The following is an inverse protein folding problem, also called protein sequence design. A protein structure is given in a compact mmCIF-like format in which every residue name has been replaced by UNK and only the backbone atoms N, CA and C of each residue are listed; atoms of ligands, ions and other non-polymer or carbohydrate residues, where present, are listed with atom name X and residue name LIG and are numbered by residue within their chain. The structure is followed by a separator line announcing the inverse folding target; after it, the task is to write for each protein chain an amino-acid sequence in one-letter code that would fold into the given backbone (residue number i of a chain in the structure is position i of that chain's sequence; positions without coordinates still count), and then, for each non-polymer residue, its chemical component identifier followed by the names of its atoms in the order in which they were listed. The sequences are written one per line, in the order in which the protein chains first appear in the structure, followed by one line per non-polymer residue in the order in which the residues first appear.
data_IF_587626538489
#
_entry.id   IF_587626538489
#
_cell.length_a   1.000
_cell.length_b   1.000
_cell.length_c   1.000
_cell.angle_alpha   90.00
_cell.angle_beta   90.00
_cell.angle_gamma   90.00
#
_symmetry.space_group_name_H-M   'P 1'
#
loop_
_entity.id
_entity.type
_entity.pdbx_description
1 polymer ?
#
# COMPACT_ATOMS: atom_id res chain seq x y z
N UNK A 1 26.77 21.95 10.12
CA UNK A 1 26.30 22.85 8.88
C UNK A 1 24.78 23.21 9.12
N UNK A 2 24.09 24.32 9.68
CA UNK A 2 22.70 24.26 9.92
C UNK A 2 21.67 23.21 8.61
N UNK A 3 21.07 22.86 9.32
CA UNK A 3 19.87 22.25 8.62
C UNK A 3 18.67 23.32 7.38
N UNK A 4 18.91 23.19 5.99
CA UNK A 4 18.35 24.01 5.03
C UNK A 4 16.67 23.48 5.24
N UNK A 5 16.39 24.46 5.06
CA UNK A 5 14.45 24.13 5.31
C UNK A 5 14.15 22.64 4.45
N UNK A 6 14.80 22.38 3.14
CA UNK A 6 14.69 21.35 2.63
C UNK A 6 15.49 20.04 2.81
N UNK A 7 16.08 20.26 3.62
CA UNK A 7 16.82 18.93 4.34
C UNK A 7 15.64 18.81 5.43
N UNK A 8 15.40 19.48 6.46
CA UNK A 8 14.30 19.33 7.15
C UNK A 8 13.15 18.64 6.73
N UNK A 9 12.26 18.99 5.57
CA UNK A 9 10.82 18.59 4.45
C UNK A 9 11.37 17.15 4.14
N UNK A 10 12.48 16.89 3.55
CA UNK A 10 12.85 15.65 3.03
C UNK A 10 13.03 14.64 4.26
N UNK A 11 13.42 14.81 5.24
CA UNK A 11 13.68 13.96 6.46
C UNK A 11 12.40 13.63 6.83
N UNK A 12 11.46 14.86 7.62
CA UNK A 12 10.22 14.71 7.67
C UNK A 12 9.52 13.94 6.72
N UNK A 13 9.67 14.11 5.39
CA UNK A 13 8.90 13.06 4.70
C UNK A 13 9.54 11.33 4.71
N UNK A 14 9.92 11.47 4.85
CA UNK A 14 11.23 9.84 5.11
C UNK A 14 10.42 9.55 6.52
N UNK A 15 10.90 10.21 7.40
CA UNK A 15 10.17 9.67 8.71
C UNK A 15 8.81 9.21 8.81
N UNK A 16 7.68 9.66 7.92
CA UNK A 16 6.73 9.79 8.14
C UNK A 16 6.19 8.30 6.95
N UNK A 17 6.56 8.73 5.79
CA UNK A 17 6.46 7.16 5.24
C UNK A 17 7.09 5.91 5.69
N UNK A 18 8.44 6.16 6.19
CA UNK A 18 8.96 5.09 6.53
C UNK A 18 7.43 4.82 7.89
N UNK A 19 7.16 5.20 8.55
CA UNK A 19 6.19 4.93 9.79
C UNK A 19 5.21 4.31 9.02
N UNK A 20 5.02 4.30 8.16
CA UNK A 20 3.36 3.77 7.31
C UNK A 20 3.87 2.75 5.96
N UNK A 21 5.31 2.35 5.56
CA UNK A 21 5.72 1.39 5.35
C UNK A 21 5.72 0.29 6.00
N UNK A 22 5.84 0.61 7.73
CA UNK A 22 6.31 -0.65 8.45
C UNK A 22 4.78 -0.57 9.40
N UNK A 23 4.24 0.16 9.38
CA UNK A 23 2.38 0.00 9.89
C UNK A 23 1.99 -1.12 8.64
N UNK A 24 1.90 -0.57 7.24
CA UNK A 24 1.77 -2.00 6.13
C UNK A 24 2.17 -3.52 6.73
N UNK A 25 3.65 -3.22 6.75
CA UNK A 25 4.44 -4.79 7.27
C UNK A 25 3.87 -5.15 8.52
N UNK A 26 3.51 -4.26 9.58
CA UNK A 26 3.13 -4.85 11.08
C UNK A 26 1.46 -5.27 10.36
N UNK A 27 0.15 -4.33 9.90
CA UNK A 27 -0.98 -4.83 9.67
C UNK A 27 -0.92 -6.03 8.92
N UNK A 28 -0.36 -6.10 8.10
CA UNK A 28 -0.26 -7.34 7.61
C UNK A 28 0.46 -8.90 8.00
N UNK A 29 1.12 -8.95 8.53
CA UNK A 29 1.91 -9.81 9.59
C UNK A 29 0.79 -10.18 10.66
N UNK A 30 0.06 -8.94 10.87
CA UNK A 30 -0.85 -9.05 11.75
C UNK A 30 -2.25 -10.01 11.63
N UNK A 31 -2.70 -10.32 10.05
CA UNK A 31 -3.53 -10.54 9.89
C UNK A 31 -3.51 -12.10 8.97
N UNK A 32 -2.17 -11.88 8.10
CA UNK A 32 -1.59 -13.14 7.43
C UNK A 32 -0.91 -14.33 8.31
N UNK A 33 -0.15 -13.69 9.11
CA UNK A 33 0.72 -13.98 9.98
C UNK A 33 1.85 -14.29 9.10
N UNK A 34 3.01 -15.60 9.09
CA UNK A 34 3.99 -16.06 8.59
C UNK A 34 3.83 -16.49 6.97
N UNK A 35 2.55 -16.53 6.67
CA UNK A 35 1.74 -16.83 4.79
C UNK A 35 2.20 -15.26 4.09
N UNK A 36 3.56 -14.62 4.27
CA UNK A 36 3.96 -13.56 3.09
C UNK A 36 3.85 -13.81 1.85
N UNK A 37 3.02 -13.01 1.01
CA UNK A 37 2.90 -12.91 -0.88
C UNK A 37 3.64 -12.29 -0.87
N UNK A 38 4.40 -12.48 -2.24
CA UNK A 38 5.42 -11.67 -3.24
C UNK A 38 5.43 -10.19 -3.08
N UNK A 39 3.86 -9.54 -2.79
CA UNK A 39 3.08 -8.28 -2.14
C UNK A 39 4.33 -7.63 -0.75
N UNK A 40 3.75 -8.31 0.11
CA UNK A 40 4.43 -8.01 1.21
C UNK A 40 6.35 -8.27 0.91
N UNK A 41 7.23 -8.68 0.05
CA UNK A 41 8.45 -8.63 0.21
C UNK A 41 8.78 -7.49 -1.07
N UNK A 42 8.07 -6.78 -1.71
CA UNK A 42 8.31 -5.71 -3.01
C UNK A 42 7.68 -4.53 -1.41
N UNK A 43 7.25 -4.91 -0.68
CA UNK A 43 7.30 -3.46 0.26
C UNK A 43 8.21 -3.18 1.14
N UNK A 44 8.85 -4.57 1.67
CA UNK A 44 9.68 -4.61 2.51
C UNK A 44 11.25 -3.78 1.41
N UNK A 45 11.26 -4.60 0.05
CA UNK A 45 12.40 -3.84 -0.60
C UNK A 45 12.31 -2.45 -0.77
N UNK A 46 10.80 -2.00 -0.95
CA UNK A 46 10.88 -0.28 -1.12
C UNK A 46 10.64 0.89 0.19
N UNK A 47 10.97 0.30 1.66
CA UNK A 47 11.53 0.51 3.12
C UNK A 47 13.24 0.35 2.06
N UNK A 48 13.80 -0.01 2.25
CA UNK A 48 15.03 -0.40 1.60
C UNK A 48 16.08 0.45 0.44
N UNK A 49 14.87 0.66 -0.54
CA UNK A 49 15.51 1.37 -1.64
C UNK A 49 14.81 2.97 -1.17
N UNK A 50 14.13 3.20 -0.68
CA UNK A 50 13.60 4.45 -0.42
C UNK A 50 14.81 4.67 0.90
N UNK A 51 15.13 4.27 1.71
CA UNK A 51 16.04 4.65 2.72
C UNK A 51 17.74 4.82 1.88
N UNK A 52 17.80 4.31 0.87
CA UNK A 52 19.18 4.09 -0.27
C UNK A 52 19.22 5.15 -1.14
N UNK A 53 17.93 5.73 -1.61
CA UNK A 53 17.91 7.14 -2.33
C UNK A 53 18.15 8.05 -1.43
N UNK A 54 17.13 8.02 -0.67
CA UNK A 54 17.43 9.25 0.41
C UNK A 54 18.86 9.63 0.99
N UNK A 55 19.84 8.94 1.14
CA UNK A 55 21.38 8.52 1.53
C UNK A 55 22.13 8.56 0.31
N UNK A 56 21.40 8.26 -0.72
CA UNK A 56 22.22 8.90 -2.23
C UNK A 56 21.82 10.41 -2.21
N UNK A 57 20.92 10.89 -1.96
CA UNK A 57 20.30 12.41 -2.25
C UNK A 57 20.98 13.45 -1.08
N UNK A 58 21.77 12.95 0.54
CA UNK A 58 22.17 13.72 1.12
C UNK A 58 23.79 13.56 0.56
N UNK A 59 24.36 12.75 -0.05
CA UNK A 59 26.12 12.48 -0.42
C UNK A 59 25.67 13.43 -2.16
N UNK A 60 24.43 13.43 -2.96
CA UNK A 60 24.59 14.31 -3.98
C UNK A 60 24.70 15.66 -3.48
N UNK A 61 23.93 16.68 -2.39
CA UNK A 61 24.28 17.47 -1.61
C UNK A 61 25.11 17.60 -1.09
N UNK A 62 25.97 17.00 -0.83
CA UNK A 62 27.52 17.26 0.50
C UNK A 62 28.56 17.46 -0.84
N UNK A 63 28.83 16.35 -1.43
CA UNK A 63 29.69 16.40 -3.03
C UNK A 63 29.37 17.28 -4.07
N UNK A 64 28.52 17.79 -4.96
CA UNK A 64 28.01 18.45 -5.55
C UNK A 64 28.04 16.95 -7.08
N UNK A 65 27.65 17.61 -7.74
CA UNK A 65 27.25 16.41 -9.36
C UNK A 65 28.44 17.13 -10.61
N UNK A 66 28.13 16.63 -11.39
CA UNK A 66 29.06 17.44 -12.52
C UNK A 66 27.52 18.21 -13.81
N UNK A 67 26.47 17.91 -13.13
CA UNK A 67 25.14 18.76 -13.83
C UNK A 67 25.39 20.36 -13.65
N UNK A 68 25.26 21.01 -14.82
CA UNK A 68 25.75 22.21 -14.66
C UNK A 68 27.30 22.73 -15.27
N UNK A 69 28.26 22.10 -15.19
CA UNK A 69 29.81 22.19 -15.57
C UNK A 69 29.58 22.32 -16.75
N UNK A 70 30.39 23.67 -17.35
CA UNK A 70 31.14 24.23 -18.97
C UNK A 70 32.42 23.29 -18.62
N UNK A 71 33.06 23.26 -20.41
CA UNK A 71 34.33 22.85 -20.50
C UNK A 71 35.17 23.85 -19.66
N UNK A 72 34.87 25.28 -19.44
CA UNK A 72 35.64 26.25 -18.89
C UNK A 72 35.98 25.90 -17.72
N UNK A 73 35.01 25.75 -16.81
CA UNK A 73 34.48 25.73 -15.90
C UNK A 73 35.52 24.15 -15.03
N UNK A 74 35.17 23.22 -15.90
CA UNK A 74 36.02 21.78 -15.57
C UNK A 74 37.13 21.92 -15.94
N UNK A 75 37.73 22.68 -16.63
CA UNK A 75 38.94 22.97 -16.22
C UNK A 75 39.54 24.19 -15.65
N UNK A 76 39.06 24.66 -14.95
CA UNK A 76 39.05 25.42 -13.13
C UNK A 76 38.92 24.85 -12.01
N UNK A 77 38.84 23.56 -12.42
CA UNK A 77 38.61 22.91 -11.11
C UNK A 77 39.70 22.28 -10.62
N UNK A 78 40.10 22.60 -9.19
CA UNK A 78 41.22 21.75 -8.53
C UNK A 78 40.95 20.37 -8.28
N UNK A 79 42.24 19.23 -8.47
CA UNK A 79 42.34 18.15 -8.33
C UNK A 79 41.42 17.19 -7.35
N UNK A 80 40.73 18.32 -6.38
CA UNK A 80 40.23 17.66 -5.36
C UNK A 80 39.10 17.85 -5.46
N UNK A 81 38.55 18.97 -5.95
CA UNK A 81 37.31 19.41 -6.28
C UNK A 81 36.87 18.52 -7.28
N UNK A 82 37.46 18.02 -8.32
CA UNK A 82 37.15 17.27 -9.20
C UNK A 82 36.92 15.73 -8.97
N UNK A 83 37.75 15.34 -7.57
CA UNK A 83 37.08 14.22 -6.99
C UNK A 83 35.98 13.93 -6.10
N UNK A 84 35.83 15.34 -5.56
CA UNK A 84 34.49 15.26 -4.84
C UNK A 84 33.27 14.93 -5.87
N UNK A 85 33.35 15.63 -7.14
CA UNK A 85 32.09 15.67 -8.14
C UNK A 85 32.13 14.29 -9.16
N UNK A 86 33.46 14.09 -8.68
CA UNK A 86 33.29 12.20 -9.50
C UNK A 86 32.67 11.18 -8.45
N UNK A 87 32.32 11.26 -7.45
CA UNK A 87 31.61 10.67 -6.40
C UNK A 87 30.48 11.03 -5.99
N UNK A 88 30.32 12.56 -6.20
CA UNK A 88 28.63 13.10 -6.19
C UNK A 88 28.02 12.34 -7.21
N UNK A 89 28.98 12.14 -8.61
CA UNK A 89 27.90 11.92 -9.47
C UNK A 89 27.91 10.71 -10.17
N UNK A 90 28.66 9.45 -9.36
CA UNK A 90 28.49 7.95 -8.72
C UNK A 90 27.21 7.91 -8.00
N UNK A 91 27.03 8.68 -7.13
CA UNK A 91 25.80 8.66 -5.81
C UNK A 91 25.07 9.30 -7.17
N UNK A 92 24.83 10.35 -7.79
CA UNK A 92 23.88 10.78 -8.75
C UNK A 92 23.10 9.17 -9.85
N UNK A 93 24.31 8.73 -10.10
CA UNK A 93 23.86 7.82 -10.83
C UNK A 93 22.95 6.05 -10.09
N UNK A 94 23.53 6.45 -8.97
CA UNK A 94 23.20 5.28 -8.73
C UNK A 94 21.45 5.53 -7.63
N UNK A 95 21.13 7.01 -6.75
CA UNK A 95 20.39 7.75 -6.54
C UNK A 95 19.11 7.45 -7.88
N UNK A 96 19.26 7.78 -8.97
CA UNK A 96 18.69 7.82 -10.12
C UNK A 96 17.92 6.17 -10.60
N UNK A 97 19.21 5.12 -10.60
CA UNK A 97 18.69 3.92 -10.18
C UNK A 97 17.50 3.55 -9.49
N UNK A 98 18.30 3.98 -7.50
CA UNK A 98 17.24 3.50 -7.01
C UNK A 98 15.89 3.90 -7.08
N UNK A 99 15.79 5.32 -7.03
CA UNK A 99 14.55 5.96 -7.60
C UNK A 99 12.97 5.12 -8.21
N UNK A 100 13.85 5.06 -9.71
CA UNK A 100 13.45 4.07 -10.51
C UNK A 100 12.50 3.09 -10.21
N UNK A 101 13.83 2.16 -9.60
CA UNK A 101 13.42 1.33 -8.87
C UNK A 101 12.11 1.25 -8.13
N UNK A 102 12.25 2.19 -7.06
CA UNK A 102 11.72 2.08 -6.21
C UNK A 102 10.31 2.47 -6.82
N UNK A 103 9.76 3.69 -7.53
CA UNK A 103 8.27 3.91 -7.92
C UNK A 103 7.87 2.63 -8.85
N UNK A 104 8.90 1.83 -9.44
CA UNK A 104 8.30 0.59 -9.98
C UNK A 104 7.85 -0.33 -9.26
N UNK A 105 8.71 -0.83 -8.18
CA UNK A 105 8.21 -1.37 -6.86
C UNK A 105 6.58 -0.75 -6.54
N UNK A 106 6.47 0.20 -6.29
CA UNK A 106 5.33 0.59 -5.89
C UNK A 106 4.13 0.35 -6.78
N UNK A 107 4.12 0.49 -7.99
CA UNK A 107 3.53 0.56 -9.28
C UNK A 107 3.19 -1.12 -9.18
N UNK A 108 3.97 -2.12 -9.10
CA UNK A 108 4.06 -3.18 -8.82
C UNK A 108 3.27 -4.16 -7.83
N UNK A 109 3.27 -3.65 -6.17
CA UNK A 109 2.43 -3.22 -5.27
C UNK A 109 0.94 -3.09 -5.36
N UNK A 110 0.99 -2.08 -6.23
CA UNK A 110 -0.31 -1.44 -6.67
C UNK A 110 -0.89 -2.52 -7.61
N UNK A 111 -0.46 -3.13 -8.43
CA UNK A 111 -0.60 -3.61 -9.79
C UNK A 111 -1.01 -5.02 -8.70
N UNK A 112 -0.79 -5.79 -7.55
CA UNK A 112 -0.78 -7.12 -7.01
C UNK A 112 -1.99 -6.71 -6.52
N UNK A 113 -2.29 -5.50 -5.52
CA UNK A 113 -3.71 -5.22 -4.89
C UNK A 113 -4.66 -4.91 -5.99
N UNK A 114 -4.89 -4.66 -7.13
CA UNK A 114 -6.03 -4.83 -8.35
C UNK A 114 -5.72 -6.16 -9.03
N UNK A 115 -5.17 -6.74 -8.95
CA UNK A 115 -5.16 -8.45 -9.53
C UNK A 115 -5.92 -9.22 -7.98
N UNK A 116 -5.90 -8.46 -6.90
CA UNK A 116 -6.73 -9.20 -5.76
C UNK A 116 -8.31 -8.35 -5.86
N UNK A 117 -8.45 -7.51 -6.23
CA UNK A 117 -9.65 -6.86 -6.37
C UNK A 117 -10.34 -7.53 -7.34
N UNK A 118 -10.05 -7.52 -8.70
CA UNK A 118 -10.70 -7.13 -9.73
C UNK A 118 -11.21 -9.15 -10.00
N UNK A 119 -12.82 -8.72 -10.14
CA UNK A 119 -12.97 -10.60 -10.41
C UNK A 119 -13.49 -10.77 -11.61
N UNK A 120 -13.50 -9.55 -12.17
CA UNK A 120 -14.11 -10.21 -13.90
C UNK A 120 -12.92 -10.10 -14.54
N UNK A 121 -13.08 -11.57 -15.69
CA UNK A 121 -12.35 -11.57 -16.48
C UNK A 121 -11.71 -10.42 -17.85
N UNK A 122 -12.92 -9.31 -17.60
CA UNK A 122 -11.75 -8.53 -18.62
C UNK A 122 -11.42 -7.18 -17.47
N UNK A 123 -11.38 -7.23 -16.51
CA UNK A 123 -10.76 -5.97 -15.63
C UNK A 123 -9.40 -6.88 -15.13
N UNK A 124 -9.34 -8.54 -14.87
CA UNK A 124 -7.76 -8.73 -14.90
C UNK A 124 -6.83 -8.76 -15.96
N UNK A 125 -7.51 -9.10 -17.33
CA UNK A 125 -7.02 -8.47 -18.66
C UNK A 125 -6.19 -7.75 -18.40
N UNK A 126 -7.04 -6.61 -18.05
CA UNK A 126 -6.25 -5.23 -17.81
C UNK A 126 -5.24 -5.40 -17.02
N UNK A 127 -4.96 -6.15 -16.17
CA UNK A 127 -4.29 -5.38 -14.92
C UNK A 127 -2.99 -6.61 -15.65
N UNK A 128 -3.01 -7.45 -16.16
CA UNK A 128 -2.25 -7.92 -16.30
C UNK A 128 -0.99 -7.22 -17.85
N UNK A 129 -2.36 -6.93 -18.61
CA UNK A 129 -1.53 -5.83 -19.67
C UNK A 129 -0.87 -4.66 -19.55
N UNK A 130 -1.14 -4.12 -18.32
CA UNK A 130 -0.49 -2.90 -17.59
C UNK A 130 0.70 -3.67 -16.86
N UNK A 131 0.45 -4.65 -16.44
CA UNK A 131 1.83 -5.32 -15.71
C UNK A 131 3.25 -5.37 -16.79
N UNK A 132 2.54 -6.18 -17.73
CA UNK A 132 3.83 -6.04 -19.15
C UNK A 132 4.06 -4.49 -19.42
N UNK A 133 3.10 -3.89 -19.68
CA UNK A 133 3.51 -2.44 -20.13
C UNK A 133 4.36 -1.74 -18.96
N UNK A 134 4.27 -1.93 -17.75
CA UNK A 134 5.17 -1.11 -16.85
C UNK A 134 6.45 -2.00 -16.35
N UNK A 135 6.37 -3.38 -16.84
CA UNK A 135 7.85 -4.30 -17.03
C UNK A 135 8.66 -3.70 -18.25
N UNK A 136 7.97 -3.75 -19.24
CA UNK A 136 8.30 -2.80 -20.58
C UNK A 136 8.88 -1.16 -20.21
N UNK A 137 8.24 -0.49 -19.56
CA UNK A 137 8.38 0.33 -19.22
C UNK A 137 9.98 0.57 -18.14
N UNK A 138 10.02 -0.20 -17.25
CA UNK A 138 11.37 -0.22 -16.20
C UNK A 138 12.43 -0.49 -17.39
N UNK A 139 12.14 -1.78 -18.17
CA UNK A 139 13.53 -2.03 -18.85
C UNK A 139 13.78 -1.39 -19.93
N UNK A 140 12.79 -0.22 -20.28
CA UNK A 140 13.14 0.91 -21.65
C UNK A 140 14.40 2.23 -20.70
N UNK A 141 13.71 1.83 -19.34
CA UNK A 141 14.09 3.19 -18.45
C UNK A 141 15.22 3.19 -17.93
N UNK A 142 15.90 1.24 -17.95
CA UNK A 142 17.21 0.76 -17.47
C UNK A 142 18.48 1.04 -18.37
N UNK A 143 17.29 0.63 -19.51
CA UNK A 143 18.20 0.82 -20.36
C UNK A 143 18.71 2.06 -21.25
N UNK A 144 17.88 3.20 -21.30
CA UNK A 144 18.38 4.02 -21.70
C UNK A 144 19.29 4.68 -20.81
N UNK A 145 19.05 4.67 -19.38
CA UNK A 145 20.08 5.02 -18.18
C UNK A 145 21.68 4.44 -18.63
N UNK A 146 21.38 2.97 -18.78
CA UNK A 146 22.81 2.58 -19.19
C UNK A 146 23.30 3.06 -20.57
N UNK A 147 22.95 3.39 -21.83
CA UNK A 147 23.18 3.90 -22.94
C UNK A 147 23.40 4.85 -23.43
N UNK A 148 22.93 6.25 -22.46
CA UNK A 148 22.42 7.20 -22.59
C UNK A 148 23.93 7.57 -22.95
N UNK A 149 25.36 7.42 -22.50
CA UNK A 149 26.42 7.68 -22.36
C UNK A 149 27.37 6.52 -22.97
N UNK A 150 28.08 6.25 -23.73
CA UNK A 150 28.73 5.01 -23.60
C UNK A 150 30.55 5.49 -23.78
N UNK A 151 31.32 5.17 -23.10
CA UNK A 151 31.27 3.87 -22.42
C UNK A 151 30.55 4.82 -21.22
N UNK A 152 29.96 4.11 -19.78
CA UNK A 152 29.03 4.06 -19.10
C UNK A 152 29.87 5.24 -18.30
N UNK A 153 31.44 4.64 -17.94
CA UNK A 153 32.05 5.49 -16.94
C UNK A 153 32.24 7.32 -17.60
N UNK A 154 31.72 7.99 -18.88
CA UNK A 154 31.16 8.84 -18.98
C UNK A 154 30.28 9.80 -18.40
N UNK A 155 29.63 8.76 -17.29
CA UNK A 155 28.55 9.68 -16.34
C UNK A 155 29.26 10.02 -15.41
N UNK A 156 30.09 10.02 -15.07
CA UNK A 156 30.96 10.33 -13.75
C UNK A 156 32.31 10.76 -13.76
N UNK A 157 32.56 11.30 -15.41
CA UNK A 157 33.51 12.26 -15.96
C UNK A 157 33.48 13.33 -15.86
N UNK A 158 34.63 13.54 -14.77
CA UNK A 158 34.17 15.49 -14.90
C UNK A 158 35.81 16.05 -15.75
N UNK A 159 36.46 15.31 -15.76
CA UNK A 159 37.75 16.02 -16.85
C UNK A 159 38.01 14.51 -17.66
N UNK A 160 38.62 14.82 -19.52
CA UNK A 160 37.69 15.66 -20.21
C UNK A 160 36.69 15.44 -20.09
N UNK A 161 36.11 16.87 -20.23
CA UNK A 161 34.15 17.23 -20.18
C UNK A 161 34.09 15.88 -21.45
N UNK A 162 32.79 15.25 -20.75
CA UNK A 162 32.09 14.20 -22.01
C UNK A 162 31.35 14.59 -22.81
N UNK A 163 30.92 16.15 -22.84
CA UNK A 163 29.71 16.76 -23.36
C UNK A 163 28.30 17.09 -22.37
N UNK A 164 27.38 17.60 -22.93
CA UNK A 164 26.12 18.18 -22.43
C UNK A 164 25.08 17.38 -22.32
N UNK A 165 25.16 16.05 -23.82
CA UNK A 165 24.87 15.17 -23.74
C UNK A 165 24.44 14.04 -22.83
N UNK A 166 25.81 13.92 -21.72
CA UNK A 166 25.96 13.08 -21.09
C UNK A 166 25.75 13.67 -19.39
N UNK A 167 26.17 15.55 -19.21
CA UNK A 167 26.20 16.21 -18.14
C UNK A 167 24.55 16.55 -17.88
N UNK A 168 23.73 16.25 -18.65
CA UNK A 168 22.67 17.06 -18.32
C UNK A 168 21.71 16.00 -17.85
N UNK A 169 21.73 14.63 -18.52
CA UNK A 169 20.87 13.11 -18.48
C UNK A 169 19.26 13.72 -18.86
N UNK A 170 19.25 14.67 -19.82
CA UNK A 170 17.96 14.96 -20.25
C UNK A 170 17.72 13.44 -21.06
N UNK A 171 18.18 12.00 -21.80
CA UNK A 171 17.43 11.31 -22.28
C UNK A 171 16.96 10.36 -21.08
N UNK A 172 17.34 10.54 -19.51
CA UNK A 172 17.14 10.00 -18.65
C UNK A 172 15.62 10.71 -18.38
N UNK A 173 15.37 11.69 -18.14
CA UNK A 173 14.53 12.51 -17.58
C UNK A 173 13.19 12.41 -18.33
N UNK A 174 13.27 12.40 -19.84
CA UNK A 174 12.57 12.19 -20.84
C UNK A 174 11.84 10.67 -20.81
N UNK A 175 12.38 9.78 -20.77
CA UNK A 175 12.53 8.36 -20.83
C UNK A 175 11.67 8.17 -19.77
N UNK A 176 12.33 8.14 -18.53
CA UNK A 176 12.16 8.32 -17.05
C UNK A 176 10.47 9.34 -17.37
N UNK A 177 9.54 10.28 -17.52
CA UNK A 177 8.37 10.72 -17.27
C UNK A 177 7.14 10.60 -18.24
N UNK A 178 7.85 9.84 -19.90
CA UNK A 178 7.15 9.33 -20.61
C UNK A 178 6.59 7.78 -20.20
N UNK A 179 7.28 7.30 -19.65
CA UNK A 179 7.02 5.25 -18.95
C UNK A 179 6.20 5.66 -17.95
N UNK A 180 6.30 6.77 -17.28
CA UNK A 180 5.90 6.66 -15.62
C UNK A 180 4.65 7.54 -15.63
N UNK A 181 4.56 8.25 -15.99
CA UNK A 181 3.07 8.90 -17.27
C UNK A 181 2.37 8.16 -17.64
N UNK A 182 2.48 7.49 -18.66
CA UNK A 182 1.87 6.67 -19.46
C UNK A 182 1.42 5.02 -18.34
N UNK A 183 2.54 4.90 -17.78
CA UNK A 183 1.71 3.62 -16.69
C UNK A 183 1.05 3.85 -15.58
N UNK A 184 1.33 5.19 -15.19
CA UNK A 184 0.24 5.64 -14.26
C UNK A 184 -1.31 5.81 -14.51
N UNK A 185 -1.30 6.43 -15.66
CA UNK A 185 -2.30 6.65 -16.42
C UNK A 185 -3.09 5.02 -16.82
N UNK A 186 -2.95 4.17 -17.05
CA UNK A 186 -3.05 2.64 -17.11
C UNK A 186 -3.48 2.18 -15.78
N UNK A 187 -2.71 2.29 -14.87
CA UNK A 187 -2.94 1.72 -13.35
C UNK A 187 -4.30 2.45 -12.62
N UNK A 188 -4.63 3.97 -13.28
CA UNK A 188 -5.56 4.40 -12.91
C UNK A 188 -6.75 4.53 -13.77
N UNK A 189 -6.80 3.92 -14.74
CA UNK A 189 -8.41 3.54 -15.49
C UNK A 189 -8.30 2.26 -14.96
N UNK A 190 -7.79 1.34 -13.99
CA UNK A 190 -8.45 0.44 -13.73
C UNK A 190 -9.39 0.31 -12.38
N UNK A 191 -9.50 0.91 -11.87
CA UNK A 191 -10.36 1.51 -10.59
C UNK A 191 -11.29 2.24 -11.03
N UNK A 192 -10.83 3.12 -11.93
CA UNK A 192 -12.14 4.09 -12.37
C UNK A 192 -12.71 3.15 -13.51
N UNK A 193 -12.42 1.97 -14.67
CA UNK A 193 -13.19 1.61 -14.55
C UNK A 193 -14.71 0.56 -14.00
N UNK A 194 -13.70 -0.04 -12.65
CA UNK A 194 -14.72 -0.49 -11.73
C UNK A 194 -15.50 0.33 -11.19
N UNK A 195 -15.20 1.77 -10.58
CA UNK A 195 -16.02 2.63 -9.74
C UNK A 195 -17.12 2.99 -10.83
N UNK A 196 -17.29 3.15 -11.96
CA UNK A 196 -18.35 3.19 -13.08
C UNK A 196 -19.16 2.12 -13.00
N UNK A 197 -19.17 0.71 -12.62
CA UNK A 197 -20.09 -0.29 -12.88
C UNK A 197 -20.71 -0.42 -11.53
N UNK A 198 -19.85 -0.44 -10.35
CA UNK A 198 -20.37 -0.48 -9.01
C UNK A 198 -21.09 0.59 -8.45
N UNK A 199 -22.52 0.00 -8.14
CA UNK A 199 -23.12 0.88 -7.15
C UNK A 199 -22.93 1.28 -5.46
N UNK A 200 -22.03 2.07 -5.10
CA UNK A 200 -21.33 2.10 -3.71
C UNK A 200 -21.97 3.50 -3.54
N UNK A 201 -22.41 3.61 -1.97
CA UNK A 201 -22.50 4.18 -1.08
C UNK A 201 -21.71 5.30 -0.93
N UNK A 202 -22.38 6.90 -1.03
CA UNK A 202 -21.56 8.22 -1.15
C UNK A 202 -20.06 7.94 -0.73
N UNK A 203 -20.01 7.58 0.83
CA UNK A 203 -18.99 7.55 1.87
C UNK A 203 -17.77 6.91 1.08
N UNK A 204 -18.49 5.64 0.40
CA UNK A 204 -17.44 5.00 -0.19
C UNK A 204 -16.76 5.39 -1.51
N UNK A 205 -17.77 6.16 -2.02
CA UNK A 205 -17.42 6.45 -3.38
C UNK A 205 -16.42 8.39 -3.07
N UNK A 206 -16.45 8.49 -2.20
CA UNK A 206 -15.95 9.85 -2.05
C UNK A 206 -14.28 9.28 -1.08
N UNK A 207 -14.16 7.92 -0.82
CA UNK A 207 -12.76 7.94 -0.36
C UNK A 207 -12.04 7.24 -1.84
N UNK A 208 -12.90 6.46 -2.40
CA UNK A 208 -12.23 6.47 -3.65
C UNK A 208 -11.80 7.59 -4.66
N UNK A 209 -12.72 8.12 -4.90
CA UNK A 209 -12.65 9.80 -5.54
C UNK A 209 -11.07 10.33 -5.17
N UNK A 210 -10.89 10.69 -3.41
CA UNK A 210 -10.30 11.38 -2.71
C UNK A 210 -8.31 10.20 -3.48
N UNK A 211 -8.70 9.28 -3.17
CA UNK A 211 -7.22 8.52 -3.52
C UNK A 211 -6.98 8.18 -5.20
N UNK A 212 -8.03 8.09 -5.82
CA UNK A 212 -7.80 8.57 -7.31
C UNK A 212 -6.94 9.75 -7.21
N UNK A 213 -7.85 10.95 -6.68
CA UNK A 213 -7.04 12.51 -6.60
C UNK A 213 -5.82 12.63 -6.71
N UNK A 214 -4.90 11.53 -5.51
CA UNK A 214 -3.64 11.77 -5.55
C UNK A 214 -3.03 10.52 -6.40
N UNK A 215 -3.38 9.78 -7.09
CA UNK A 215 -3.12 9.30 -8.51
C UNK A 215 -2.61 10.26 -9.73
N UNK A 216 -3.52 11.24 -9.81
CA UNK A 216 -3.57 12.35 -10.67
C UNK A 216 -2.73 13.34 -10.08
N UNK A 217 -2.31 13.49 -8.59
CA UNK A 217 -1.59 14.32 -8.16
C UNK A 217 0.15 13.99 -8.46
N UNK A 218 0.12 12.93 -8.65
CA UNK A 218 1.36 11.82 -8.87
C UNK A 218 1.82 12.33 -9.76
N UNK A 219 1.41 12.26 -10.68
CA UNK A 219 1.62 12.23 -12.44
C UNK A 219 1.49 13.92 -12.79
N UNK A 220 0.87 14.57 -11.88
CA UNK A 220 1.11 16.53 -12.04
C UNK A 220 2.87 16.18 -11.80
N UNK A 221 3.15 15.49 -10.37
CA UNK A 221 4.51 15.75 -9.52
C UNK A 221 5.29 15.52 -10.56
N UNK A 222 5.09 14.05 -11.52
CA UNK A 222 6.26 13.59 -12.38
C UNK A 222 6.40 14.81 -13.59
N UNK A 223 5.50 15.04 -13.70
CA UNK A 223 5.64 16.68 -14.98
C UNK A 223 6.52 17.44 -14.48
N UNK A 224 5.98 18.03 -13.58
CA UNK A 224 6.88 19.25 -13.22
C UNK A 224 8.12 18.76 -12.85
N UNK A 225 8.49 18.00 -12.26
CA UNK A 225 9.77 17.22 -12.11
C UNK A 225 10.73 17.64 -13.32
N UNK A 226 10.21 16.94 -14.37
CA UNK A 226 11.13 17.20 -15.52
C UNK A 226 10.98 18.11 -16.73
N UNK A 227 9.77 18.89 -16.24
CA UNK A 227 9.79 20.63 -17.06
C UNK A 227 11.30 21.44 -15.98
N UNK A 228 10.88 21.18 -15.09
CA UNK A 228 11.91 21.66 -13.52
C UNK A 228 13.36 21.45 -14.08
N UNK A 229 13.14 19.66 -14.77
CA UNK A 229 14.90 19.34 -14.68
C UNK A 229 15.19 19.95 -15.90
N UNK A 230 14.69 20.47 -17.03
CA UNK A 230 14.80 20.30 -18.44
C UNK A 230 15.12 21.94 -18.32
N UNK A 231 14.67 22.84 -17.50
CA UNK A 231 14.34 24.30 -17.86
C UNK A 231 15.88 25.00 -17.34
N UNK A 232 16.57 24.67 -16.22
CA UNK A 232 17.78 25.58 -15.76
C UNK A 232 18.57 24.66 -14.73
N UNK A 233 19.62 24.63 -14.62
CA UNK A 233 20.83 24.32 -13.82
C UNK A 233 20.02 24.52 -11.97
N UNK A 234 19.95 25.92 -12.20
CA UNK A 234 19.45 26.52 -10.91
C UNK A 234 18.25 25.53 -10.04
N UNK A 235 17.35 25.46 -11.26
CA UNK A 235 15.90 24.53 -10.77
C UNK A 235 16.24 22.97 -10.68
N UNK A 236 17.22 22.46 -10.35
CA UNK A 236 17.78 21.24 -10.03
C UNK A 236 17.22 20.76 -8.57
N UNK A 237 17.45 21.84 -8.10
CA UNK A 237 17.15 21.31 -6.30
C UNK A 237 15.56 21.56 -6.42
N UNK A 238 14.67 22.32 -6.89
CA UNK A 238 13.47 22.44 -7.31
C UNK A 238 12.33 21.11 -7.59
N UNK A 239 13.19 20.49 -8.59
CA UNK A 239 13.02 19.22 -9.97
C UNK A 239 13.25 18.01 -8.60
N UNK A 240 14.72 18.32 -7.38
CA UNK A 240 14.71 17.18 -6.55
C UNK A 240 13.38 16.89 -5.72
N UNK A 241 12.98 18.80 -4.86
CA UNK A 241 11.96 18.65 -3.90
C UNK A 241 10.63 17.78 -4.82
N UNK A 242 10.14 18.23 -5.63
CA UNK A 242 9.19 17.65 -6.51
C UNK A 242 8.91 15.95 -6.37
N UNK A 243 10.83 15.34 -7.12
CA UNK A 243 10.66 14.26 -6.45
C UNK A 243 10.42 13.25 -5.23
N UNK A 244 10.88 13.68 -4.41
CA UNK A 244 10.60 13.50 -2.95
C UNK A 244 8.93 13.42 -2.78
N UNK A 245 8.34 14.52 -3.17
CA UNK A 245 7.06 14.97 -3.03
C UNK A 245 6.24 13.52 -3.87
N UNK A 246 6.65 13.69 -5.15
CA UNK A 246 6.16 12.38 -5.66
C UNK A 246 5.83 11.24 -4.75
N UNK A 247 7.28 10.94 -4.48
CA UNK A 247 7.25 9.16 -4.11
C UNK A 247 6.60 9.49 -2.57
N UNK A 248 6.65 10.46 -1.73
CA UNK A 248 5.90 10.26 -0.77
C UNK A 248 4.75 10.36 -0.39
N UNK A 249 3.74 11.02 -1.90
CA UNK A 249 2.48 10.78 -2.05
C UNK A 249 2.06 9.56 -2.83
N UNK A 250 3.19 8.88 -3.38
CA UNK A 250 2.77 7.66 -4.11
C UNK A 250 3.10 6.81 -3.23
N UNK A 251 3.53 6.51 -1.84
CA UNK A 251 4.13 5.51 -0.88
C UNK A 251 2.41 5.73 0.14
N UNK A 252 1.61 6.89 0.51
CA UNK A 252 1.08 6.95 0.94
C UNK A 252 -0.54 6.46 0.05
N UNK A 253 -0.24 6.73 -1.41
CA UNK A 253 -1.04 6.08 -2.31
C UNK A 253 -1.48 4.38 -2.16
N UNK A 254 -0.27 4.10 -2.45
CA UNK A 254 -0.15 2.63 -2.46
C UNK A 254 -0.25 1.82 -1.28
N UNK A 255 -0.43 2.13 0.07
CA UNK A 255 -0.64 1.86 1.22
C UNK A 255 -1.81 2.40 1.75
N UNK A 256 -2.34 3.24 1.32
CA UNK A 256 -3.60 3.73 1.66
C UNK A 256 -5.46 3.01 2.23
N UNK A 257 -5.24 1.98 0.43
CA UNK A 257 -6.51 0.66 0.52
C UNK A 257 -6.14 -0.18 1.29
N UNK A 258 -4.78 -0.48 1.75
CA UNK A 258 -4.82 -1.77 3.04
C UNK A 258 -4.71 -0.88 4.47
N UNK A 259 -4.32 -0.22 4.34
CA UNK A 259 -4.11 0.29 5.57
C UNK A 259 -5.41 1.20 6.22
N UNK A 260 -6.31 1.65 5.37
CA UNK A 260 -7.62 1.89 5.23
C UNK A 260 -9.03 1.00 6.56
N UNK A 261 -9.40 -0.25 6.07
CA UNK A 261 -10.03 -0.93 6.77
C UNK A 261 -9.41 -1.29 7.98
N UNK A 262 -7.92 -0.99 8.07
CA UNK A 262 -7.59 -1.83 9.48
C UNK A 262 -8.08 -0.57 10.52
N UNK A 263 -6.93 0.78 10.18
CA UNK A 263 -7.45 1.71 10.53
C UNK A 263 -8.64 2.49 11.59
N UNK A 264 -10.02 1.58 10.41
CA UNK A 264 -11.04 2.15 10.80
C UNK A 264 -11.63 0.56 12.11
N UNK A 265 -11.03 -0.92 11.89
CA UNK A 265 -11.17 -1.41 12.84
C UNK A 265 -11.04 -1.32 13.75
N UNK A 266 -9.45 -0.83 13.81
CA UNK A 266 -8.88 0.04 15.53
C UNK A 266 -9.50 1.14 15.58
N UNK A 267 -10.17 1.96 15.22
CA UNK A 267 -10.69 3.35 15.72
C UNK A 267 -12.17 2.92 16.54
N UNK A 268 -13.01 2.25 15.87
CA UNK A 268 -14.36 1.32 16.40
C UNK A 268 -13.82 0.66 17.28
N UNK A 269 -12.98 -0.22 17.34
CA UNK A 269 -12.44 -0.56 18.89
C UNK A 269 -11.80 0.41 20.30
N UNK A 270 -11.42 0.99 19.89
CA UNK A 270 -11.30 1.61 20.94
C UNK A 270 -12.23 2.57 21.04
N UNK A 271 -12.98 3.50 20.19
CA UNK A 271 -14.70 3.66 21.21
C UNK A 271 -15.16 3.01 21.44
N UNK A 272 -15.23 1.29 20.87
CA UNK A 272 -15.92 0.26 21.77
C UNK A 272 -15.66 0.01 23.26
N UNK A 273 -14.29 -0.13 23.48
CA UNK A 273 -13.68 -0.09 24.57
C UNK A 273 -13.46 0.86 25.21
N UNK A 274 -13.75 2.34 25.27
CA UNK A 274 -13.81 3.75 26.04
C UNK A 274 -15.02 3.64 26.40
N UNK A 275 -16.26 3.28 25.25
CA UNK A 275 -17.63 2.89 25.74
C UNK A 275 -17.91 2.56 27.16
N UNK A 276 -17.73 0.91 27.15
CA UNK A 276 -17.37 -0.01 28.12
C UNK A 276 -16.39 0.41 29.12
N UNK A 277 -15.46 1.35 28.89
CA UNK A 277 -15.10 1.56 30.54
C UNK A 277 -15.90 2.89 30.62
N UNK A 278 -16.60 3.38 30.34
CA UNK A 278 -17.72 4.89 30.66
C UNK A 278 -19.50 3.81 31.36
N UNK A 279 -19.56 3.16 31.21
CA UNK A 279 -20.69 2.04 31.11
C UNK A 279 -20.20 0.87 32.68
N UNK A 280 -19.95 1.88 33.56
CA UNK A 280 -19.96 0.87 35.15
C UNK A 280 -21.02 0.84 35.11
N UNK A 281 -21.90 -0.27 35.32
CA UNK A 281 -23.27 -0.14 35.87
C UNK A 281 -23.96 0.37 37.36
N UNK A 282 -25.05 1.47 37.51
CA UNK A 282 -25.92 1.20 38.04
C UNK A 282 -25.66 -0.27 38.99
N UNK A 283 -25.81 -0.65 39.67
CA UNK A 283 -26.04 -1.70 40.14
C UNK A 283 -27.58 -1.59 40.49
N UNK A 284 -28.59 -1.98 39.34
CA UNK A 284 -30.13 -2.16 39.48
C UNK A 284 -30.38 -3.65 40.45
N UNK A 285 -30.40 -3.13 41.69
CA UNK A 285 -30.94 -4.14 42.96
C UNK A 285 -32.37 -4.55 42.35
N UNK A 286 -32.06 -5.42 41.88
CA UNK A 286 -33.83 -6.13 41.54
C UNK A 286 -34.16 -6.92 42.82
N UNK A 287 -34.62 -6.30 43.84
CA UNK A 287 -35.53 -7.05 45.00
C UNK A 287 -36.51 -7.74 44.76
N UNK A 288 -36.72 -9.14 44.37
CA UNK A 288 -37.46 -9.88 43.86
C UNK A 288 -37.19 -11.43 43.52
N UNK A 289 -35.53 -12.01 43.70
CA UNK A 289 -35.45 -13.28 43.48
C UNK A 289 -35.24 -14.15 44.33
N UNK A 290 -35.49 -14.15 45.62
CA UNK A 290 -35.62 -15.07 46.84
C UNK A 290 -36.07 -16.55 47.02
N UNK A 291 -37.54 -16.39 46.20
CA UNK A 291 -38.00 -17.48 46.43
C UNK A 291 -37.87 -19.18 45.65
N UNK A 292 -37.68 -19.09 44.54
CA UNK A 292 -37.09 -20.21 43.30
C UNK A 292 -35.95 -21.22 44.10
N UNK A 293 -34.92 -21.13 45.00
CA UNK A 293 -34.21 -21.64 45.10
C UNK A 293 -34.50 -22.93 46.59
N UNK A 294 -35.49 -22.08 47.10
CA UNK A 294 -35.59 -22.87 48.58
C UNK A 294 -36.72 -24.10 47.97
N UNK A 295 -37.62 -23.64 47.03
CA UNK A 295 -38.58 -25.21 46.74
C UNK A 295 -37.58 -26.51 45.69
N UNK A 296 -36.42 -26.26 44.99
CA UNK A 296 -35.84 -27.26 44.66
C UNK A 296 -34.55 -27.86 45.05
N UNK A 297 -34.47 -27.49 46.79
CA UNK A 297 -33.88 -28.31 47.93
C UNK A 297 -34.92 -29.02 48.65
N UNK A 298 -36.40 -28.58 48.65
CA UNK A 298 -37.14 -29.62 49.85
C UNK A 298 -37.72 -30.88 48.28
N UNK A 299 -37.70 -30.82 47.22
CA UNK A 299 -38.24 -31.95 46.54
C UNK A 299 -37.11 -32.79 46.08
N UNK A 300 -35.73 -32.72 46.29
CA UNK A 300 -34.99 -33.69 46.33
C UNK A 300 -34.48 -35.25 47.87
N UNK A 301 -35.10 -34.35 48.78
CA UNK A 301 -35.05 -35.23 49.93
C UNK A 301 -35.83 -35.92 50.42
N UNK A 302 -37.15 -36.35 49.40
CA UNK A 302 -38.50 -36.52 49.89
C UNK A 302 -38.08 -38.30 48.94
N UNK A 303 -37.58 -39.05 49.62
CA UNK A 303 -37.65 -40.65 48.47
C UNK A 303 -38.79 -41.65 49.45
N UNK A 304 -39.97 -41.84 48.15
CA UNK A 304 -40.90 -43.09 48.32
C UNK A 304 -41.91 -43.08 49.35
N UNK A 305 -42.87 -43.56 48.21
CA UNK A 305 -44.47 -44.56 48.69
C UNK A 305 -45.35 -43.86 49.13
N UNK A 306 -46.39 -43.91 48.36
CA UNK A 306 -47.58 -44.72 48.59
C UNK A 306 -48.90 -43.97 48.62
N UNK A 307 -49.80 -44.26 47.91
CA UNK A 307 -51.20 -44.14 48.52
C UNK A 307 -52.10 -42.45 48.34
N UNK A 308 -53.05 -42.88 47.35
CA UNK A 308 -54.39 -42.35 47.08
C UNK A 308 -54.85 -41.82 46.46
N UNK A 309 -56.29 -42.47 45.36
CA UNK A 309 -56.80 -41.37 44.54
C UNK A 309 -57.55 -40.53 45.62
N UNK A 310 -58.34 -39.37 44.71
CA UNK A 310 -59.34 -39.66 44.43
C UNK A 310 -59.80 -37.85 43.35
N UNK A 311 -60.01 -38.26 41.22
CA UNK A 311 -61.59 -37.37 41.19
C UNK A 311 -61.20 -35.89 41.17
N UNK A 312 -61.29 -35.53 40.17
CA UNK A 312 -62.47 -34.86 39.30
C UNK A 312 -61.79 -33.83 38.07
N UNK A 313 -61.78 -34.35 36.80
CA UNK A 313 -62.56 -34.36 35.76
C UNK A 313 -62.61 -32.82 35.05
N UNK A 314 -62.75 -33.20 33.92
CA UNK A 314 -62.82 -31.97 32.80
C UNK A 314 -62.47 -32.05 31.61
N UNK A 315 -63.02 -32.63 30.71
CA UNK A 315 -62.21 -33.76 29.40
C UNK A 315 -63.06 -32.90 28.29
N UNK A 316 -62.14 -32.67 27.23
CA UNK A 316 -63.05 -32.53 25.74
C UNK A 316 -61.69 -33.12 24.91
N UNK A 317 -62.73 -34.54 24.58
CA UNK A 317 -61.92 -35.50 23.56
C UNK A 317 -62.77 -35.39 22.01
N UNK A 318 -61.69 -35.43 21.33
CA UNK A 318 -61.96 -35.91 19.44
C UNK A 318 -60.60 -36.46 18.76
N UNK A 319 -60.29 -37.79 19.20
CA UNK A 319 -60.84 -38.53 17.48
C UNK A 319 -60.14 -37.92 16.11
N UNK A 320 -59.52 -38.57 15.36
CA UNK A 320 -59.61 -39.85 14.95
C UNK A 320 -58.26 -40.26 14.49
N UNK A 321 -57.98 -42.23 15.02
CA UNK A 321 -57.65 -42.92 14.17
C UNK A 321 -56.73 -42.73 12.77
N UNK A 322 -54.84 -43.05 12.49
CA UNK A 322 -54.74 -43.99 12.50
C UNK A 322 -54.67 -45.36 10.79
N UNK A 323 -53.63 -45.51 10.33
CA UNK A 323 -53.00 -46.28 9.70
C UNK A 323 -51.81 -46.88 9.39
N UNK A 324 -51.40 -47.84 9.64
CA UNK A 324 -49.93 -48.35 9.59
C UNK A 324 -50.66 -49.24 8.40
N UNK A 325 -49.13 -49.84 7.17
CA UNK A 325 -48.86 -50.64 6.89
C UNK A 325 -47.67 -50.18 6.52
N UNK A 326 -46.19 -50.63 7.23
CA UNK A 326 -46.21 -52.04 7.20
C UNK A 326 -44.91 -52.84 5.81
N UNK A 327 -43.89 -52.86 6.05
CA UNK A 327 -42.78 -53.30 5.51
C UNK A 327 -42.97 -54.82 4.55
N UNK A 328 -41.87 -54.45 3.85
CA UNK A 328 -41.88 -55.73 2.53
C UNK A 328 -40.42 -55.99 1.87
N UNK A 329 -39.31 -56.54 2.76
CA UNK A 329 -38.23 -56.78 1.91
C UNK A 329 -38.33 -57.77 1.49
N UNK A 330 -37.62 -58.22 0.11
CA UNK A 330 -36.60 -59.75 -0.72
C UNK A 330 -36.40 -59.11 -1.96
N UNK A 331 -34.96 -59.12 -1.28
CA UNK A 331 -34.16 -59.70 -2.12
C UNK A 331 -34.08 -59.85 -3.96
N UNK A 332 -32.89 -60.07 -4.42
CA UNK A 332 -32.07 -61.11 -5.11
C UNK A 332 -32.16 -60.24 -7.13
N UNK A 333 -30.49 -60.80 -7.58
CA UNK A 333 -30.09 -60.60 -8.86
C UNK A 333 -29.98 -59.82 -9.71
N UNK A 334 -28.69 -59.78 -9.41
CA UNK A 334 -27.94 -59.70 -11.68
C UNK A 334 -28.14 -59.29 -12.60
N UNK A 335 -27.62 -58.49 -12.85
CA UNK A 335 -27.76 -58.35 -14.53
C UNK A 335 -26.32 -57.59 -14.84
#
# INVERSE_FOLDING_TARGET
MPATPFRVEAWAEYAIGTVILLARIACRSSTVGLNWEDDDYFALTAVILWTADLCMLEMIGQYGTITGLNDETALALTPEERRRLVIGSKCLFAGIALYVTMIWCLKTCMLFLFRRLTLDTRQQRLVHVTALVCLAGYVSTIVVMLTKCLPVRKNWQVYPYPGDACALNIPNYLALVVTNVTTDLMILSIPLSLLWRVQMPLLRKTVCGLWLCMGVFIIIASILRCVLSLQDVESFNLGTIWSIRETFVAIIAVNAPILGPWMTKRATAVVTRGAKSSLSKPELVTIGRKSSRRLERLVKDGRAHGIGRTTMDGGSEEYLVGQEADTGSRDVELG
#
